data_IF_514095077039
#
_entry.id   IF_514095077039
#
_cell.length_a   1.000
_cell.length_b   1.000
_cell.length_c   1.000
_cell.angle_alpha   90.00
_cell.angle_beta   90.00
_cell.angle_gamma   90.00
#
_symmetry.space_group_name_H-M   'P 1'
#
loop_
_entity.id
_entity.type
_entity.pdbx_description
1 polymer ?
#
# COMPACT_ATOMS: atom_id res chain seq x y z
N UNK A 1 -28.06 -13.03 -15.81
CA UNK A 1 -27.90 -13.18 -14.56
C UNK A 1 -26.46 -13.51 -14.72
N UNK A 2 -26.15 -14.89 -14.12
CA UNK A 2 -24.89 -15.39 -14.17
C UNK A 2 -23.41 -14.99 -15.53
N UNK A 3 -23.87 -14.87 -16.61
CA UNK A 3 -23.22 -14.35 -17.98
C UNK A 3 -22.82 -13.03 -17.79
N UNK A 4 -24.04 -11.99 -16.97
CA UNK A 4 -23.78 -10.53 -17.13
C UNK A 4 -23.12 -10.27 -16.38
N UNK A 5 -22.93 -10.76 -14.99
CA UNK A 5 -21.69 -10.64 -14.27
C UNK A 5 -20.07 -11.19 -14.36
N UNK A 6 -20.47 -12.43 -15.05
CA UNK A 6 -18.95 -12.62 -15.98
C UNK A 6 -18.31 -11.37 -16.73
N UNK A 7 -19.44 -10.97 -17.81
CA UNK A 7 -19.29 -9.95 -18.44
C UNK A 7 -18.61 -8.86 -17.75
N UNK A 8 -19.07 -8.22 -17.05
CA UNK A 8 -18.93 -6.99 -16.07
C UNK A 8 -17.42 -7.05 -15.43
N UNK A 9 -17.61 -8.14 -14.93
CA UNK A 9 -15.90 -9.13 -14.00
C UNK A 9 -14.95 -8.56 -15.39
N UNK A 10 -15.10 -8.74 -16.56
CA UNK A 10 -14.01 -8.88 -17.58
C UNK A 10 -13.52 -7.42 -17.66
N UNK A 11 -14.45 -6.85 -18.08
CA UNK A 11 -14.55 -5.15 -18.31
C UNK A 11 -14.14 -4.43 -17.62
N UNK A 12 -14.34 -4.66 -16.33
CA UNK A 12 -13.73 -3.87 -15.34
C UNK A 12 -11.87 -4.15 -15.07
N UNK A 13 -12.02 -5.38 -15.41
CA UNK A 13 -10.37 -6.05 -15.08
C UNK A 13 -9.51 -5.61 -16.41
N UNK A 14 -10.44 -5.41 -17.52
CA UNK A 14 -9.84 -5.12 -18.34
C UNK A 14 -9.23 -3.23 -18.32
N UNK A 15 -10.46 -2.61 -17.89
CA UNK A 15 -9.70 -1.23 -16.87
C UNK A 15 -8.77 -1.12 -16.32
N UNK A 16 -9.01 -1.71 -15.39
CA UNK A 16 -8.10 -1.98 -14.16
C UNK A 16 -6.51 -2.45 -15.22
N UNK A 17 -6.70 -2.71 -15.64
CA UNK A 17 -5.28 -3.52 -16.67
C UNK A 17 -4.59 -2.15 -17.68
N UNK A 18 -6.18 -1.74 -17.96
CA UNK A 18 -5.50 -0.75 -19.03
C UNK A 18 -5.00 0.64 -17.93
N UNK A 19 -5.79 0.80 -16.50
CA UNK A 19 -4.73 1.70 -16.33
C UNK A 19 -3.34 1.35 -15.26
N UNK A 20 -3.56 0.17 -14.85
CA UNK A 20 -1.95 -0.41 -14.55
C UNK A 20 -0.78 0.16 -15.95
N UNK A 21 -1.20 -0.58 -17.34
CA UNK A 21 -0.44 -0.40 -18.31
C UNK A 21 -0.39 1.39 -18.75
N UNK A 22 -0.72 2.52 -18.51
CA UNK A 22 -0.69 3.48 -18.77
C UNK A 22 0.20 4.14 -17.76
N UNK A 23 0.21 3.66 -16.48
CA UNK A 23 1.02 4.43 -15.18
C UNK A 23 2.22 3.17 -15.67
N UNK A 24 2.45 1.99 -15.92
CA UNK A 24 3.63 1.95 -16.34
C UNK A 24 4.23 2.14 -17.91
N UNK A 25 3.20 2.44 -18.62
CA UNK A 25 3.92 3.77 -20.13
C UNK A 25 4.66 5.17 -19.23
N UNK A 26 4.13 5.55 -18.48
CA UNK A 26 4.15 6.75 -17.95
C UNK A 26 5.63 6.38 -17.26
N UNK A 27 5.51 5.56 -16.65
CA UNK A 27 6.95 5.07 -15.43
C UNK A 27 8.04 5.01 -16.30
N UNK A 28 8.03 4.37 -17.72
CA UNK A 28 8.80 4.13 -18.48
C UNK A 28 9.23 5.42 -19.60
N UNK A 29 8.13 6.60 -19.81
CA UNK A 29 8.61 7.23 -20.50
C UNK A 29 9.21 9.09 -19.81
N UNK A 30 9.27 8.52 -18.26
CA UNK A 30 10.03 10.04 -17.55
C UNK A 30 9.26 11.47 -17.57
N UNK A 31 8.46 11.55 -17.09
CA UNK A 31 8.13 12.96 -17.03
C UNK A 31 6.75 13.90 -18.24
N UNK A 32 5.55 13.51 -17.62
CA UNK A 32 4.81 14.99 -17.90
C UNK A 32 4.11 15.18 -19.25
N UNK A 33 3.43 13.72 -19.43
CA UNK A 33 2.10 13.78 -20.24
C UNK A 33 1.10 14.06 -19.11
N UNK A 34 -0.01 15.27 -19.29
CA UNK A 34 -1.31 15.80 -19.48
C UNK A 34 -2.17 14.55 -19.37
N UNK A 35 -2.86 14.17 -19.00
CA UNK A 35 -4.08 12.92 -19.38
C UNK A 35 -5.05 13.76 -20.34
N UNK A 36 -4.86 13.44 -21.68
CA UNK A 36 -5.81 13.94 -22.64
C UNK A 36 -6.08 12.07 -22.75
N UNK A 37 -7.46 11.38 -22.57
CA UNK A 37 -7.80 10.16 -22.92
C UNK A 37 -7.75 9.73 -24.31
N UNK A 38 -6.32 9.45 -24.49
CA UNK A 38 -6.46 8.81 -26.12
C UNK A 38 -5.37 7.65 -25.45
N UNK A 39 -5.79 6.36 -25.54
CA UNK A 39 -4.73 5.07 -25.67
C UNK A 39 -4.53 5.07 -26.97
N UNK A 40 -3.56 5.70 -27.42
CA UNK A 40 -2.32 5.32 -28.39
C UNK A 40 -2.74 3.84 -28.67
N UNK A 41 -3.24 3.06 -29.46
CA UNK A 41 -3.03 1.69 -29.81
C UNK A 41 -1.65 1.31 -30.23
N UNK A 42 -1.36 2.07 -29.91
CA UNK A 42 0.91 1.64 -29.65
C UNK A 42 0.89 1.42 -28.53
N UNK A 43 0.59 1.49 -27.26
CA UNK A 43 0.90 0.92 -25.69
C UNK A 43 0.64 -0.08 -25.81
N UNK A 44 -0.91 -0.60 -25.94
CA UNK A 44 -1.79 -1.33 -25.78
C UNK A 44 -1.22 -2.78 -26.77
N UNK A 45 -0.55 -2.64 -27.84
CA UNK A 45 -0.38 -3.79 -28.50
C UNK A 45 1.39 -3.99 -28.56
N UNK A 46 1.96 -3.13 -27.62
CA UNK A 46 3.42 -3.38 -26.86
C UNK A 46 3.14 -4.49 -26.05
N UNK A 47 2.36 -4.31 -25.36
CA UNK A 47 1.92 -5.85 -24.07
C UNK A 47 0.50 -6.49 -24.71
N UNK A 48 0.07 -6.62 -25.41
CA UNK A 48 -0.96 -7.19 -25.52
C UNK A 48 -0.28 -8.66 -26.36
N UNK A 49 0.83 -8.65 -26.77
CA UNK A 49 2.03 -9.72 -27.74
C UNK A 49 1.33 -10.11 -28.60
N UNK A 50 0.46 -9.75 -29.59
CA UNK A 50 -0.52 -9.63 -30.77
C UNK A 50 0.31 -9.39 -31.91
N UNK A 51 1.49 -8.90 -31.52
CA UNK A 51 2.35 -8.35 -32.72
C UNK A 51 3.60 -8.31 -32.58
N UNK A 52 3.80 -9.54 -31.23
CA UNK A 52 5.91 -9.79 -31.34
C UNK A 52 6.07 -11.01 -32.11
N UNK A 53 6.79 -10.61 -33.40
CA UNK A 53 7.26 -12.15 -34.16
C UNK A 53 8.87 -12.54 -32.96
N UNK A 54 8.73 -12.50 -31.63
CA UNK A 54 9.80 -12.60 -30.91
C UNK A 54 8.96 -12.81 -29.97
N UNK A 55 8.14 -14.78 -29.19
CA UNK A 55 7.60 -14.80 -28.75
C UNK A 55 8.15 -14.88 -26.74
N UNK A 56 9.48 -14.48 -27.24
CA UNK A 56 10.67 -14.79 -25.54
C UNK A 56 10.89 -13.47 -24.96
N UNK A 57 10.27 -12.21 -25.90
CA UNK A 57 10.73 -10.73 -25.06
C UNK A 57 9.49 -10.01 -24.58
N UNK A 58 8.16 -10.21 -24.86
CA UNK A 58 6.74 -9.94 -24.02
C UNK A 58 6.44 -9.90 -22.97
N UNK A 59 6.58 -11.94 -22.69
CA UNK A 59 6.13 -12.90 -21.29
C UNK A 59 6.61 -12.59 -19.99
N UNK A 60 8.13 -12.20 -20.37
CA UNK A 60 9.26 -12.32 -19.36
C UNK A 60 8.89 -11.63 -18.23
N UNK A 61 8.03 -10.16 -18.02
CA UNK A 61 8.43 -9.21 -16.99
C UNK A 61 7.61 -9.11 -16.69
N UNK A 62 6.23 -9.72 -15.91
CA UNK A 62 5.40 -9.13 -15.41
C UNK A 62 4.26 -10.16 -14.26
N UNK A 63 4.71 -11.07 -14.30
CA UNK A 63 3.71 -12.65 -13.69
C UNK A 63 3.68 -12.43 -12.37
N UNK A 64 4.24 -11.33 -11.59
CA UNK A 64 4.00 -10.83 -9.96
C UNK A 64 3.28 -9.87 -9.69
N UNK A 65 3.01 -8.54 -10.91
CA UNK A 65 2.51 -8.04 -10.54
C UNK A 65 0.78 -8.22 -11.07
N UNK A 66 0.86 -8.93 -11.97
CA UNK A 66 -0.37 -9.61 -12.80
C UNK A 66 -1.15 -10.63 -11.75
N UNK A 67 -0.70 -11.29 -10.97
CA UNK A 67 -1.10 -12.07 -10.08
C UNK A 67 -1.34 -11.39 -8.80
N UNK A 68 -1.00 -10.33 -8.65
CA UNK A 68 -1.21 -9.45 -7.30
C UNK A 68 -1.87 -8.63 -7.89
N UNK A 69 -2.12 -8.11 -8.51
CA UNK A 69 -3.68 -7.72 -9.33
C UNK A 69 -4.60 -8.03 -9.49
N UNK A 70 -4.66 -9.23 -10.38
CA UNK A 70 -5.75 -10.47 -10.05
C UNK A 70 -6.12 -10.61 -8.41
N UNK A 71 -5.52 -10.81 -7.57
CA UNK A 71 -5.91 -11.06 -6.42
C UNK A 71 -6.69 -10.28 -5.88
N UNK A 72 -5.77 -9.19 -5.67
CA UNK A 72 -6.29 -7.52 -4.78
C UNK A 72 -7.89 -7.46 -5.71
N UNK A 73 -7.87 -7.15 -7.28
CA UNK A 73 -9.44 -7.11 -8.33
C UNK A 73 -10.20 -8.27 -7.01
N UNK A 74 -10.07 -9.24 -7.37
CA UNK A 74 -11.30 -10.47 -6.93
C UNK A 74 -11.55 -10.14 -5.51
N UNK A 75 -10.37 -9.48 -4.80
CA UNK A 75 -11.14 -9.47 -3.54
C UNK A 75 -11.95 -8.00 -3.28
N UNK A 76 -11.78 -6.95 -3.55
CA UNK A 76 -12.71 -5.95 -3.89
C UNK A 76 -13.61 -5.99 -4.32
N UNK A 77 -13.57 -6.49 -6.06
CA UNK A 77 -14.67 -6.84 -6.26
C UNK A 77 -15.79 -7.11 -5.24
N UNK A 78 -15.56 -8.12 -4.59
CA UNK A 78 -16.42 -8.81 -3.53
C UNK A 78 -17.42 -8.34 -2.47
N UNK A 79 -16.31 -6.87 -2.24
CA UNK A 79 -16.90 -5.80 -1.56
C UNK A 79 -17.66 -4.91 -1.67
N UNK A 80 -17.11 -4.29 -3.20
CA UNK A 80 -17.68 -2.58 -3.46
C UNK A 80 -19.08 -3.05 -4.48
N UNK A 81 -19.38 -3.72 -5.24
CA UNK A 81 -20.13 -4.88 -6.03
C UNK A 81 -20.09 -3.41 -7.27
N UNK A 82 -19.69 -2.39 -7.34
CA UNK A 82 -19.79 -1.58 -8.29
C UNK A 82 -18.20 -0.95 -8.84
N UNK A 83 -18.30 -1.23 -10.44
CA UNK A 83 -17.08 -1.38 -11.03
C UNK A 83 -16.34 -0.03 -10.81
N UNK A 84 -16.95 0.94 -10.74
CA UNK A 84 -15.94 2.41 -10.52
C UNK A 84 -15.28 2.84 -9.20
N UNK A 85 -15.87 1.83 -8.45
CA UNK A 85 -15.38 1.49 -6.98
C UNK A 85 -14.19 1.01 -7.08
N UNK A 86 -14.08 0.00 -7.59
CA UNK A 86 -13.44 -1.00 -7.09
C UNK A 86 -12.31 -0.66 -8.43
N UNK A 87 -12.15 -0.07 -9.58
CA UNK A 87 -11.78 1.11 -10.52
C UNK A 87 -10.56 1.96 -9.33
N UNK A 88 -11.59 2.35 -8.69
CA UNK A 88 -10.99 3.72 -7.82
C UNK A 88 -9.90 3.50 -6.93
N UNK A 89 -10.25 1.83 -5.85
CA UNK A 89 -9.52 1.21 -5.30
C UNK A 89 -8.21 0.86 -5.63
N UNK A 90 -8.20 0.45 -7.17
CA UNK A 90 -6.93 -0.12 -7.59
C UNK A 90 -6.26 1.15 -7.80
N UNK A 91 -7.07 2.23 -8.32
CA UNK A 91 -5.79 3.26 -8.41
C UNK A 91 -5.14 3.92 -7.28
N UNK A 92 -5.75 3.94 -5.89
CA UNK A 92 -5.08 3.73 -4.85
C UNK A 92 -3.97 2.80 -4.47
N UNK A 93 -4.14 1.65 -4.63
CA UNK A 93 -3.05 0.59 -4.46
C UNK A 93 -2.22 1.16 -5.48
N UNK A 94 -2.04 1.32 -6.66
CA UNK A 94 -1.57 1.88 -7.59
C UNK A 94 -0.34 3.03 -7.39
N UNK A 95 -1.28 3.35 -6.39
CA UNK A 95 -0.53 4.80 -5.74
C UNK A 95 0.65 4.53 -5.13
N UNK A 96 0.61 3.21 -4.00
CA UNK A 96 1.82 2.44 -2.89
C UNK A 96 2.66 2.27 -3.79
N UNK A 97 2.29 1.96 -4.99
CA UNK A 97 2.92 1.11 -5.83
C UNK A 97 4.15 1.96 -6.54
N UNK A 98 3.67 3.44 -7.61
CA UNK A 98 4.12 4.23 -8.16
C UNK A 98 5.32 5.09 -7.31
N UNK A 99 4.69 5.34 -5.71
CA UNK A 99 5.63 5.69 -4.82
C UNK A 99 6.16 5.09 -3.86
N UNK A 100 6.40 4.13 -4.31
CA UNK A 100 7.55 2.73 -3.70
C UNK A 100 7.12 2.25 -2.26
N UNK A 101 5.92 2.83 -1.89
CA UNK A 101 5.97 3.21 -0.19
C UNK A 101 6.19 1.22 0.39
N UNK A 102 5.74 -0.09 -0.31
CA UNK A 102 6.19 -0.93 -0.31
C UNK A 102 7.43 -0.65 0.40
N UNK A 103 8.50 -0.57 -0.89
CA UNK A 103 10.01 -0.67 -0.53
C UNK A 103 9.85 0.16 0.30
N UNK A 104 9.82 1.47 0.88
CA UNK A 104 10.36 2.37 1.88
C UNK A 104 9.95 1.51 3.30
N UNK A 105 8.71 0.86 3.24
CA UNK A 105 8.71 0.15 4.55
C UNK A 105 9.37 -1.16 4.73
N UNK A 106 9.71 -1.62 3.32
CA UNK A 106 10.13 -3.09 3.70
C UNK A 106 11.84 -2.85 4.26
N UNK A 107 12.44 -1.34 3.52
CA UNK A 107 13.93 -1.22 3.83
C UNK A 107 13.95 -0.55 5.15
N UNK A 108 12.80 -0.13 5.94
CA UNK A 108 12.96 0.65 6.63
C UNK A 108 12.77 -0.74 8.12
N UNK A 109 11.94 -1.68 7.99
CA UNK A 109 11.99 -2.70 8.67
C UNK A 109 13.06 -3.71 8.76
N UNK A 110 13.64 -3.85 7.43
CA UNK A 110 15.27 -4.38 7.32
C UNK A 110 16.26 -3.64 8.34
N UNK A 111 16.39 -2.47 8.14
CA UNK A 111 17.00 -1.18 9.23
C UNK A 111 16.76 -1.83 10.56
N UNK A 112 15.70 -1.51 11.18
CA UNK A 112 15.28 -1.61 12.27
C UNK A 112 15.47 -3.17 12.69
N UNK A 113 15.57 -3.67 12.05
CA UNK A 113 15.63 -5.39 12.25
C UNK A 113 17.58 -5.60 12.30
N UNK A 114 18.29 -5.08 11.52
CA UNK A 114 19.71 -5.06 11.81
C UNK A 114 20.28 -3.81 12.76
N UNK A 115 19.87 -2.89 13.56
CA UNK A 115 19.57 -2.34 14.80
C UNK A 115 19.57 -3.12 15.66
N UNK A 116 18.39 -3.87 15.82
CA UNK A 116 18.41 -4.86 16.76
C UNK A 116 19.12 -5.48 17.29
N UNK A 117 19.20 -6.39 15.93
CA UNK A 117 20.41 -7.54 15.86
C UNK A 117 22.05 -7.23 16.62
N UNK A 118 22.46 -5.55 16.12
CA UNK A 118 23.35 -4.89 16.44
C UNK A 118 22.78 -4.49 17.92
N UNK A 119 22.17 -4.09 18.54
CA UNK A 119 21.35 -4.31 19.84
C UNK A 119 21.70 -5.07 20.79
N UNK A 120 21.72 -6.22 20.38
CA UNK A 120 21.58 -7.43 21.11
C UNK A 120 22.86 -7.73 21.43
N UNK A 121 24.17 -7.45 20.77
CA UNK A 121 25.81 -7.39 20.91
C UNK A 121 25.66 -6.79 22.44
N UNK A 122 25.22 -5.48 22.24
CA UNK A 122 25.23 -5.31 23.75
C UNK A 122 25.27 -5.51 24.98
N UNK A 123 24.22 -6.64 25.02
CA UNK A 123 23.38 -6.83 26.07
C UNK A 123 24.27 -8.65 26.04
N UNK A 124 24.17 -9.15 25.06
CA UNK A 124 25.62 -10.24 25.27
C UNK A 124 26.62 -10.32 25.88
N UNK A 125 27.27 -9.03 25.51
CA UNK A 125 28.62 -8.31 26.24
C UNK A 125 28.68 -8.21 27.60
N UNK A 126 27.54 -7.69 27.94
CA UNK A 126 27.87 -7.43 29.13
C UNK A 126 27.11 -9.06 30.63
N UNK A 127 27.98 -8.87 31.01
CA UNK A 127 27.51 -9.77 31.81
C UNK A 127 27.12 -9.38 33.27
N UNK A 128 27.41 -8.06 33.95
CA UNK A 128 26.22 -7.83 35.07
C UNK A 128 25.05 -8.13 34.98
N UNK A 129 24.64 -7.24 33.58
CA UNK A 129 23.29 -7.69 33.19
C UNK A 129 22.48 -9.45 33.47
N UNK A 130 22.68 -10.27 32.93
CA UNK A 130 22.74 -11.38 33.59
C UNK A 130 22.82 -11.43 34.95
N UNK A 131 23.86 -11.50 35.65
CA UNK A 131 23.97 -11.75 37.14
C UNK A 131 22.92 -10.58 38.01
N UNK A 132 22.87 -9.76 37.27
CA UNK A 132 21.19 -8.64 38.38
C UNK A 132 20.37 -10.01 37.96
N UNK A 133 20.21 -10.40 37.13
CA UNK A 133 18.64 -11.25 37.01
C UNK A 133 18.94 -12.57 37.65
N UNK A 134 20.22 -12.75 38.41
CA UNK A 134 20.28 -14.55 39.02
C UNK A 134 20.85 -15.19 37.90
N UNK A 135 21.81 -14.98 37.14
CA UNK A 135 21.96 -15.86 35.91
C UNK A 135 23.57 -15.86 36.11
N UNK A 136 24.26 -16.75 36.49
CA UNK A 136 26.07 -17.15 36.45
C UNK A 136 26.31 -17.24 35.15
N UNK A 137 25.48 -17.88 34.27
CA UNK A 137 26.38 -18.16 32.97
C UNK A 137 25.26 -16.94 31.88
N UNK A 138 25.85 -16.95 30.73
CA UNK A 138 25.13 -16.17 29.64
C UNK A 138 24.24 -17.11 28.52
N UNK A 139 23.22 -17.58 28.95
CA UNK A 139 22.36 -18.02 27.74
C UNK A 139 21.77 -17.35 27.10
N UNK A 140 22.02 -17.88 25.75
CA UNK A 140 21.51 -16.64 24.54
C UNK A 140 20.06 -16.31 24.29
N UNK A 141 19.11 -17.68 24.66
CA UNK A 141 17.46 -17.02 24.71
C UNK A 141 17.18 -16.69 25.87
N UNK A 142 17.68 -16.24 27.08
CA UNK A 142 17.60 -15.36 28.34
C UNK A 142 18.15 -14.20 27.92
N UNK A 143 19.41 -13.44 26.97
CA UNK A 143 19.75 -12.60 26.69
C UNK A 143 18.80 -12.00 25.83
N UNK A 144 18.20 -13.12 24.55
CA UNK A 144 17.37 -12.07 23.63
C UNK A 144 16.10 -11.62 24.36
N UNK A 145 15.61 -12.33 25.75
CA UNK A 145 14.22 -12.09 26.36
C UNK A 145 14.69 -10.85 26.99
N UNK A 146 15.59 -11.13 27.79
CA UNK A 146 16.18 -9.49 28.30
C UNK A 146 16.17 -8.19 27.69
N UNK A 147 17.01 -8.64 26.46
CA UNK A 147 16.84 -7.49 25.31
C UNK A 147 15.42 -7.08 25.15
N UNK A 148 14.84 -8.16 24.10
CA UNK A 148 13.39 -7.67 23.86
C UNK A 148 13.10 -6.38 25.18
N UNK A 149 12.76 -7.31 26.63
CA UNK A 149 12.24 -6.14 27.53
C UNK A 149 12.99 -4.94 27.66
N UNK A 150 14.17 -5.17 27.50
CA UNK A 150 14.75 -3.50 27.54
C UNK A 150 14.50 -2.20 26.58
N UNK A 151 13.82 -3.10 25.32
CA UNK A 151 13.94 -2.04 23.89
C UNK A 151 12.24 -1.79 24.21
N UNK A 152 11.34 -1.95 24.90
CA UNK A 152 9.96 -1.94 24.39
C UNK A 152 9.71 -0.45 24.53
N UNK A 153 9.66 0.32 25.28
CA UNK A 153 9.54 1.71 25.58
C UNK A 153 10.18 2.05 23.98
N UNK A 154 11.73 2.07 23.63
CA UNK A 154 12.07 2.67 22.19
C UNK A 154 11.25 1.80 21.46
N UNK A 155 10.91 0.54 21.29
CA UNK A 155 9.77 -0.08 20.20
C UNK A 155 8.61 1.12 19.76
N UNK A 156 7.95 1.55 21.18
CA UNK A 156 6.46 2.21 21.37
C UNK A 156 7.17 3.22 20.52
N UNK A 157 7.99 4.06 21.09
CA UNK A 157 8.40 5.11 19.88
C UNK A 157 8.38 5.04 18.54
N UNK A 158 9.61 4.65 18.16
CA UNK A 158 9.70 4.14 16.71
C UNK A 158 8.60 3.27 16.00
N UNK A 159 7.29 2.50 16.89
CA UNK A 159 6.06 2.55 16.12
C UNK A 159 5.28 3.31 15.89
N UNK A 160 5.13 4.73 16.82
CA UNK A 160 4.25 5.57 16.95
C UNK A 160 4.98 6.42 15.51
N UNK A 161 6.32 6.33 15.34
CA UNK A 161 6.70 7.26 14.07
C UNK A 161 6.66 6.61 12.71
N UNK A 162 6.58 5.21 13.12
CA UNK A 162 6.33 4.44 11.68
C UNK A 162 4.94 4.60 11.85
N UNK A 163 3.85 4.34 12.14
CA UNK A 163 2.72 4.73 11.89
C UNK A 163 1.83 6.03 11.43
N UNK A 164 2.90 6.97 11.56
CA UNK A 164 2.64 8.67 11.19
C UNK A 164 3.09 8.62 9.61
N UNK A 165 4.47 7.79 9.46
CA UNK A 165 4.31 7.84 8.23
C UNK A 165 3.95 6.88 7.35
N UNK A 166 3.70 5.87 7.57
CA UNK A 166 1.99 4.98 7.12
C UNK A 166 0.86 5.84 6.75
N UNK A 167 0.13 6.59 7.79
CA UNK A 167 -0.84 7.89 7.30
C UNK A 167 -0.59 8.48 6.39
N UNK A 168 1.05 9.00 6.26
CA UNK A 168 1.41 9.68 5.43
C UNK A 168 1.18 9.26 3.83
N UNK A 169 1.90 8.28 3.82
CA UNK A 169 1.25 7.19 2.72
C UNK A 169 -0.11 7.32 2.24
N UNK A 170 -0.95 6.86 2.92
CA UNK A 170 -2.34 6.93 2.30
C UNK A 170 -3.22 7.90 1.90
N UNK A 171 -2.27 8.63 2.40
CA UNK A 171 -3.04 10.81 2.07
C UNK A 171 -2.23 10.47 0.50
N UNK A 172 -0.96 10.23 0.26
CA UNK A 172 -0.85 10.46 -0.77
C UNK A 172 -1.05 9.81 -2.12
N UNK A 173 -1.21 8.73 -1.30
CA UNK A 173 -2.25 7.41 -2.46
C UNK A 173 -3.28 7.43 -2.59
N UNK A 174 -3.97 8.38 -2.23
CA UNK A 174 -5.32 8.91 -2.02
C UNK A 174 -5.68 9.79 -2.91
N UNK A 175 -4.45 10.82 -3.05
CA UNK A 175 -3.62 12.28 -3.64
C UNK A 175 -3.23 11.52 -5.43
N UNK A 176 -2.78 10.59 -5.17
CA UNK A 176 -2.80 10.15 -6.75
C UNK A 176 -4.10 9.09 -7.45
N UNK A 177 -4.91 8.65 -6.63
CA UNK A 177 -5.77 8.38 -7.05
C UNK A 177 -6.63 9.41 -7.39
N UNK A 178 -6.73 10.76 -6.65
CA UNK A 178 -7.29 11.59 -6.85
C UNK A 178 -7.15 12.59 -8.33
N UNK A 179 -5.76 12.43 -8.35
CA UNK A 179 -5.39 13.17 -10.21
C UNK A 179 -5.73 12.55 -11.11
N UNK A 180 -5.59 10.71 -11.19
CA UNK A 180 -6.45 10.01 -11.83
C UNK A 180 -7.71 10.38 -12.37
N UNK A 181 -8.56 11.40 -11.32
CA UNK A 181 -10.09 11.31 -11.71
C UNK A 181 -10.72 11.03 -10.75
N UNK A 182 -10.44 9.85 -10.20
CA UNK A 182 -11.50 8.60 -9.46
C UNK A 182 -11.96 8.98 -8.27
N UNK A 183 -11.67 10.41 -7.72
CA UNK A 183 -11.88 11.24 -6.11
C UNK A 183 -13.51 10.83 -5.80
N UNK A 184 -14.14 10.96 -6.59
CA UNK A 184 -15.69 10.41 -6.29
C UNK A 184 -15.46 8.84 -5.98
N UNK A 185 -15.87 8.08 -6.83
CA UNK A 185 -16.05 6.79 -6.87
C UNK A 185 -14.84 6.02 -5.31
N UNK A 186 -13.67 6.86 -5.24
CA UNK A 186 -12.75 6.39 -4.04
C UNK A 186 -13.73 6.64 -2.76
N UNK A 187 -14.19 8.21 -2.54
CA UNK A 187 -15.05 8.36 -1.33
C UNK A 187 -16.10 7.24 -1.65
N UNK A 188 -16.57 6.71 -2.41
CA UNK A 188 -17.94 5.69 -2.13
C UNK A 188 -17.04 4.30 -1.85
N UNK A 189 -16.07 3.85 -2.50
CA UNK A 189 -15.30 2.70 -1.86
C UNK A 189 -14.91 2.76 -0.62
N UNK A 190 -14.16 3.69 0.00
CA UNK A 190 -13.57 4.13 1.20
C UNK A 190 -15.17 3.29 2.71
N UNK A 191 -16.51 4.51 1.88
CA UNK A 191 -17.45 4.07 2.71
C UNK A 191 -18.29 2.77 3.14
N UNK A 192 -18.01 2.09 2.09
CA UNK A 192 -18.35 0.82 1.62
C UNK A 192 -17.83 0.26 2.08
N UNK A 193 -16.10 0.26 2.28
CA UNK A 193 -15.09 -0.70 2.94
C UNK A 193 -15.39 -0.55 4.60
N UNK A 194 -15.81 0.69 4.80
CA UNK A 194 -15.68 0.68 6.28
C UNK A 194 -17.34 0.28 7.35
N UNK A 195 -18.18 0.78 6.15
CA UNK A 195 -19.39 -0.21 6.67
C UNK A 195 -19.32 -1.49 6.65
N UNK A 196 -19.03 -2.28 5.60
CA UNK A 196 -18.70 -4.09 5.90
C UNK A 196 -17.43 -4.42 6.95
N UNK A 197 -16.72 -3.64 6.91
CA UNK A 197 -15.79 -3.77 8.49
C UNK A 197 -16.09 -3.47 9.57
N UNK A 198 -17.09 -2.84 9.94
CA UNK A 198 -18.16 -2.44 11.34
C UNK A 198 -17.36 -1.56 11.56
N UNK A 199 -15.86 -0.54 11.31
CA UNK A 199 -14.93 -0.12 11.92
C UNK A 199 -15.62 1.42 12.72
N UNK A 200 -14.72 1.64 13.90
CA UNK A 200 -14.86 3.05 14.19
C UNK A 200 -15.10 4.27 13.53
N UNK A 201 -16.06 4.65 13.32
CA UNK A 201 -15.95 6.02 12.58
C UNK A 201 -15.48 7.61 13.09
N UNK A 202 -15.67 7.56 14.50
CA UNK A 202 -14.92 8.93 15.48
C UNK A 202 -13.96 8.18 16.46
N UNK A 203 -12.77 8.37 16.39
CA UNK A 203 -12.14 7.92 17.05
C UNK A 203 -10.50 8.83 17.56
N UNK A 204 -10.55 8.64 18.80
CA UNK A 204 -9.79 10.02 18.78
C UNK A 204 -8.37 10.46 18.67
N UNK A 205 -8.39 11.60 18.05
CA UNK A 205 -6.84 12.08 17.28
C UNK A 205 -5.63 11.12 17.96
N UNK A 206 -5.26 11.45 19.19
CA UNK A 206 -4.04 10.48 19.91
C UNK A 206 -4.07 9.29 19.84
N UNK A 207 -5.27 8.15 20.19
CA UNK A 207 -5.76 6.92 19.81
C UNK A 207 -5.48 6.54 18.15
N UNK A 208 -5.57 7.27 17.87
CA UNK A 208 -6.02 6.75 16.06
C UNK A 208 -4.27 7.27 15.60
N UNK A 209 -3.45 8.24 16.26
CA UNK A 209 -2.10 8.63 15.74
C UNK A 209 -1.35 7.32 16.49
N UNK A 210 -1.58 6.66 17.87
CA UNK A 210 -0.87 6.03 18.00
C UNK A 210 -1.17 4.58 17.67
N UNK A 211 -2.37 4.24 17.60
CA UNK A 211 -2.76 2.80 17.61
C UNK A 211 -3.28 2.61 16.01
N UNK A 212 -3.42 3.54 14.78
CA UNK A 212 -3.61 3.22 13.28
C UNK A 212 -2.84 3.27 12.73
N UNK A 213 -2.36 2.41 11.67
CA UNK A 213 -1.16 2.56 10.93
C UNK A 213 -2.44 3.18 9.19
N UNK A 214 -3.67 3.33 9.37
CA UNK A 214 -4.08 3.94 8.55
C UNK A 214 -4.74 5.38 9.16
N UNK A 215 -5.32 6.58 8.62
CA UNK A 215 -6.07 7.16 9.19
C UNK A 215 -7.43 7.33 9.32
N UNK A 216 -8.29 7.65 10.45
CA UNK A 216 -9.75 7.47 10.38
C UNK A 216 -10.09 7.69 8.43
N UNK A 217 -11.28 7.50 8.60
CA UNK A 217 -12.29 7.26 7.31
C UNK A 217 -12.90 9.22 7.09
N UNK A 218 -13.08 9.63 8.07
CA UNK A 218 -13.01 11.38 8.19
C UNK A 218 -12.38 11.96 7.72
N UNK A 219 -10.96 11.59 8.07
CA UNK A 219 -9.68 12.35 7.64
C UNK A 219 -9.57 12.81 6.09
N UNK A 220 -9.66 11.23 5.60
CA UNK A 220 -9.47 10.54 4.64
C UNK A 220 -10.27 11.37 3.38
N UNK A 221 -11.57 11.32 3.37
CA UNK A 221 -12.49 11.79 3.27
C UNK A 221 -12.56 13.46 2.65
N UNK A 222 -11.72 14.13 4.13
CA UNK A 222 -12.24 15.45 4.10
C UNK A 222 -10.69 15.86 3.78
N UNK A 223 -9.24 14.68 3.50
CA UNK A 223 -8.50 15.25 2.24
C UNK A 223 -8.79 15.12 0.52
N UNK A 224 -9.98 14.32 0.43
CA UNK A 224 -10.08 13.77 -0.86
C UNK A 224 -11.34 15.13 -1.05
N UNK A 225 -12.26 16.10 -0.13
CA UNK A 225 -12.73 17.10 -0.54
C UNK A 225 -11.69 18.52 -0.35
N UNK A 226 -11.12 18.87 0.15
CA UNK A 226 -10.31 19.74 -0.09
C UNK A 226 -9.23 20.82 -0.99
N UNK A 227 -9.47 19.43 -2.06
CA UNK A 227 -8.64 19.63 -3.16
C UNK A 227 -8.97 20.09 -4.52
N UNK A 228 -10.69 20.19 -4.53
CA UNK A 228 -10.94 20.66 -5.81
C UNK A 228 -11.43 22.46 -6.07
N UNK A 229 -11.08 23.30 -4.58
CA UNK A 229 -11.16 24.56 -4.56
C UNK A 229 -9.68 25.05 -4.93
N UNK A 230 -8.88 24.58 -5.58
CA UNK A 230 -8.03 25.42 -5.91
C UNK A 230 -7.86 25.59 -7.78
N UNK A 231 -8.69 26.03 -8.37
CA UNK A 231 -8.60 26.66 -9.57
C UNK A 231 -9.81 27.86 -9.97
N UNK A 232 -9.43 29.34 -9.22
CA UNK A 232 -10.70 30.26 -9.93
C UNK A 232 -9.92 31.21 -9.78
#
# INVERSE_FOLDING_TARGET
MWVEEESSISSSFDSAKSIVLNVECDMCNGVGATPQFHVDEHCYLAFSGEHANSPEAAVRKAPFTFFWLKTTFAFFWLMCKNEEEVVAVIAHELGHWKLSHTMYSFLAVQVLTLLQFGGYTLVRNSSDLFKSFGFDTQPILIGLILFQHTIIPLQHLVSFGLNLVSRSFEFQADAFARKLGYATALKGGLVKLQEENLSSMNTDPWYSAYHYSHPPLVERLAALDVSDKKED
#
